data_IF_432924633639
#
_entry.id   IF_432924633639
#
_cell.length_a   1.000
_cell.length_b   1.000
_cell.length_c   1.000
_cell.angle_alpha   90.00
_cell.angle_beta   90.00
_cell.angle_gamma   90.00
#
_symmetry.space_group_name_H-M   'P 1'
#
loop_
_entity.id
_entity.type
_entity.pdbx_description
1 polymer ?
#
# COMPACT_ATOMS: atom_id res chain seq x y z
N UNK A 1 -18.43 16.10 0.28
CA UNK A 1 -18.20 17.02 -1.34
C UNK A 1 -18.17 15.48 -2.51
N UNK A 2 -17.70 14.82 -2.50
CA UNK A 2 -17.43 13.71 -3.41
C UNK A 2 -18.39 12.96 -3.94
N UNK A 3 -18.97 12.26 -2.41
CA UNK A 3 -19.76 11.48 -2.50
C UNK A 3 -21.27 11.87 -2.87
N UNK A 4 -21.69 12.85 -2.82
CA UNK A 4 -22.78 13.83 -3.37
C UNK A 4 -22.84 14.21 -5.02
N UNK A 5 -21.54 14.25 -5.05
CA UNK A 5 -21.18 14.64 -6.45
C UNK A 5 -21.43 13.69 -7.13
N UNK A 6 -21.35 12.48 -6.60
CA UNK A 6 -21.34 11.10 -7.51
C UNK A 6 -22.85 10.15 -7.44
N UNK A 7 -23.47 10.44 -6.25
CA UNK A 7 -24.86 10.22 -6.06
C UNK A 7 -26.02 10.85 -6.89
N UNK A 8 -25.77 10.44 -8.00
CA UNK A 8 -26.45 10.52 -9.54
C UNK A 8 -28.04 10.55 -8.57
N UNK A 9 -28.83 11.57 -8.67
CA UNK A 9 -30.52 11.47 -8.13
C UNK A 9 -30.75 11.66 -6.76
N UNK A 10 -29.66 11.35 -6.47
CA UNK A 10 -29.55 11.99 -5.04
C UNK A 10 -30.18 10.23 -3.98
N UNK A 11 -29.89 9.35 -4.19
CA UNK A 11 -30.25 8.01 -4.04
C UNK A 11 -29.73 7.90 -3.09
N UNK A 12 -28.93 8.47 -1.99
CA UNK A 12 -28.71 7.99 -1.15
C UNK A 12 -27.15 7.12 -0.99
N UNK A 13 -26.77 6.40 -2.52
CA UNK A 13 -25.88 5.38 -2.04
C UNK A 13 -25.06 5.23 -3.51
N UNK A 14 -23.81 5.24 -3.32
CA UNK A 14 -23.24 5.03 -5.10
C UNK A 14 -23.41 3.75 -5.83
N UNK A 15 -24.30 3.66 -7.15
CA UNK A 15 -24.20 2.43 -7.66
C UNK A 15 -22.58 2.07 -8.16
N UNK A 16 -22.50 0.93 -8.85
CA UNK A 16 -20.91 0.55 -9.61
C UNK A 16 -20.39 2.02 -10.28
N UNK A 17 -21.09 2.13 -10.79
CA UNK A 17 -20.62 3.57 -11.90
C UNK A 17 -20.55 4.54 -11.18
N UNK A 18 -21.34 5.38 -10.36
CA UNK A 18 -20.94 6.44 -9.62
C UNK A 18 -19.37 6.03 -8.57
N UNK A 19 -19.41 4.87 -8.45
CA UNK A 19 -18.10 4.89 -7.41
C UNK A 19 -17.18 5.18 -8.60
N UNK A 20 -17.30 4.73 -9.67
CA UNK A 20 -15.83 4.44 -10.85
C UNK A 20 -15.91 5.96 -10.78
N UNK A 21 -16.58 6.70 -10.63
CA UNK A 21 -16.12 8.08 -11.23
C UNK A 21 -15.78 8.88 -9.50
N UNK A 22 -16.43 8.59 -8.52
CA UNK A 22 -15.68 8.82 -7.30
C UNK A 22 -13.72 8.73 -7.19
N UNK A 23 -13.96 7.27 -7.89
CA UNK A 23 -12.28 6.84 -7.49
C UNK A 23 -11.61 8.16 -8.52
N UNK A 24 -11.96 7.63 -9.75
CA UNK A 24 -11.76 8.97 -10.49
C UNK A 24 -10.96 10.47 -10.28
N UNK A 25 -12.28 10.62 -9.73
CA UNK A 25 -12.23 12.60 -8.65
C UNK A 25 -11.15 12.61 -7.73
N UNK A 26 -11.20 11.32 -7.52
CA UNK A 26 -10.49 11.07 -5.55
C UNK A 26 -9.20 11.03 -5.89
N UNK A 27 -8.52 9.98 -6.99
CA UNK A 27 -7.27 9.40 -7.12
C UNK A 27 -6.86 9.56 -8.59
N UNK A 28 -7.77 10.39 -9.19
CA UNK A 28 -6.98 10.43 -10.67
C UNK A 28 -7.09 9.51 -11.99
N UNK A 29 -7.74 7.72 -11.38
CA UNK A 29 -6.96 7.03 -12.29
C UNK A 29 -8.92 5.81 -11.71
N UNK A 30 -9.23 5.60 -13.21
CA UNK A 30 -10.33 4.54 -13.47
C UNK A 30 -10.00 2.75 -12.98
N UNK A 31 -10.45 2.37 -11.92
CA UNK A 31 -10.78 1.60 -11.38
C UNK A 31 -10.99 0.29 -12.12
N UNK A 32 -9.89 -0.98 -11.98
CA UNK A 32 -10.50 -2.05 -12.81
C UNK A 32 -11.44 -2.92 -12.13
N UNK A 33 -12.49 -3.71 -13.35
CA UNK A 33 -13.18 -4.65 -13.18
C UNK A 33 -13.38 -5.02 -11.49
N UNK A 34 -11.65 -5.32 -11.67
CA UNK A 34 -11.75 -6.69 -10.30
C UNK A 34 -11.47 -5.54 -8.84
N UNK A 35 -10.80 -4.40 -9.30
CA UNK A 35 -11.26 -3.21 -7.94
C UNK A 35 -12.30 -3.36 -7.59
N UNK A 36 -13.21 -2.88 -8.72
CA UNK A 36 -14.67 -2.38 -8.69
C UNK A 36 -15.77 -3.55 -7.61
N UNK A 37 -15.19 -4.89 -8.74
CA UNK A 37 -15.77 -5.61 -7.83
C UNK A 37 -14.96 -5.98 -6.35
N UNK A 38 -14.45 -6.44 -6.45
CA UNK A 38 -13.68 -6.45 -4.77
C UNK A 38 -14.55 -5.45 -3.89
N UNK A 39 -14.55 -4.38 -3.80
CA UNK A 39 -15.02 -3.11 -3.03
C UNK A 39 -16.85 -3.65 -3.04
N UNK A 40 -17.13 -3.59 -4.03
CA UNK A 40 -18.82 -3.76 -3.93
C UNK A 40 -19.10 -5.24 -3.19
N UNK A 41 -18.05 -6.43 -3.07
CA UNK A 41 -18.42 -7.24 -2.49
C UNK A 41 -17.86 -7.19 -1.11
N UNK A 42 -17.28 -6.26 -0.89
CA UNK A 42 -16.99 -6.27 0.76
C UNK A 42 -17.82 -5.02 0.97
N UNK A 43 -19.03 -4.53 0.29
CA UNK A 43 -20.04 -3.82 1.22
C UNK A 43 -21.54 -4.70 1.21
N UNK A 44 -22.32 -4.18 2.56
CA UNK A 44 -23.21 -5.03 2.65
C UNK A 44 -24.44 -5.54 2.03
N UNK A 45 -23.96 -6.46 1.76
CA UNK A 45 -25.24 -7.07 0.14
C UNK A 45 -26.97 -6.50 0.04
N UNK A 46 -27.18 -6.25 1.24
CA UNK A 46 -28.54 -5.67 1.46
C UNK A 46 -29.37 -4.36 0.93
N UNK A 47 -27.93 -3.17 0.87
CA UNK A 47 -28.20 -2.36 0.12
C UNK A 47 -28.11 -1.99 -1.16
N UNK A 48 -28.97 -1.07 -1.71
CA UNK A 48 -28.68 -0.83 -3.05
C UNK A 48 -27.89 -0.52 -4.16
N UNK A 49 -26.29 -0.32 -3.07
CA UNK A 49 -24.89 0.01 -3.34
C UNK A 49 -24.33 0.57 -2.43
N UNK A 50 -23.08 1.25 -2.56
CA UNK A 50 -22.33 1.97 -1.16
C UNK A 50 -22.99 2.90 -0.87
N UNK A 51 -23.09 2.99 0.70
CA UNK A 51 -23.72 4.18 1.28
C UNK A 51 -22.62 4.97 1.88
N UNK A 52 -22.89 6.11 2.32
CA UNK A 52 -21.91 7.18 3.07
C UNK A 52 -20.73 6.60 3.01
N UNK A 53 -20.85 6.13 4.76
CA UNK A 53 -20.46 5.42 5.98
C UNK A 53 -19.20 4.57 5.14
N UNK A 54 -19.95 3.45 3.97
CA UNK A 54 -19.35 2.22 3.26
C UNK A 54 -17.84 3.11 2.67
N UNK A 55 -18.47 4.19 1.88
CA UNK A 55 -17.77 4.92 1.13
C UNK A 55 -16.48 5.60 1.49
N UNK A 56 -16.94 6.37 3.07
CA UNK A 56 -15.49 6.75 3.30
C UNK A 56 -14.28 5.77 4.27
N UNK A 57 -15.12 4.38 4.46
CA UNK A 57 -14.63 3.65 5.10
C UNK A 57 -13.40 2.80 4.12
N UNK A 58 -14.20 2.72 2.81
CA UNK A 58 -13.21 2.04 1.43
C UNK A 58 -12.27 3.55 1.09
N UNK A 59 -12.86 4.68 1.11
CA UNK A 59 -11.73 5.76 1.07
C UNK A 59 -10.52 5.98 2.09
N UNK A 60 -10.88 6.02 2.88
CA UNK A 60 -10.18 5.91 4.09
C UNK A 60 -8.89 4.65 3.56
N UNK A 61 -9.49 3.27 3.88
CA UNK A 61 -8.26 2.17 4.10
C UNK A 61 -7.48 2.31 2.66
N UNK A 62 -8.08 3.01 1.32
CA UNK A 62 -7.39 3.07 0.12
C UNK A 62 -6.32 4.28 0.29
N UNK A 63 -6.53 5.21 0.80
CA UNK A 63 -5.91 6.33 1.57
C UNK A 63 -4.34 5.70 2.09
N UNK A 64 -5.22 4.98 3.23
CA UNK A 64 -3.79 4.33 4.09
C UNK A 64 -2.74 3.77 3.52
N UNK A 65 -3.61 2.53 2.55
CA UNK A 65 -2.64 1.82 1.93
C UNK A 65 -1.86 2.62 0.66
N UNK A 66 -2.27 3.83 0.34
CA UNK A 66 -1.41 4.65 -0.13
C UNK A 66 0.12 5.06 0.19
N UNK A 67 -0.34 5.66 1.50
CA UNK A 67 0.54 6.62 2.58
C UNK A 67 1.36 5.01 2.58
N UNK A 68 1.03 4.30 3.10
CA UNK A 68 1.69 3.28 3.66
C UNK A 68 2.63 2.77 2.28
N UNK A 69 2.26 2.47 1.22
CA UNK A 69 3.32 2.43 0.28
C UNK A 69 4.25 3.43 -0.31
N UNK A 70 3.77 5.00 -0.28
CA UNK A 70 4.27 5.72 -0.25
C UNK A 70 5.68 5.73 0.44
N UNK A 71 5.26 5.74 1.88
CA UNK A 71 6.35 5.51 3.04
C UNK A 71 7.51 4.35 2.74
N UNK A 72 6.92 2.93 2.48
CA UNK A 72 8.22 1.80 2.44
C UNK A 72 8.77 2.58 1.19
N UNK A 73 8.37 3.05 -0.03
CA UNK A 73 8.57 3.12 -1.05
C UNK A 73 10.30 4.41 -0.80
N UNK A 74 9.57 5.28 0.22
CA UNK A 74 10.53 6.61 0.35
C UNK A 74 11.38 5.93 1.17
N UNK A 75 11.29 5.08 2.08
CA UNK A 75 12.28 4.13 2.91
C UNK A 75 13.47 3.41 1.99
N UNK A 76 13.00 3.01 1.03
CA UNK A 76 13.48 1.81 0.28
C UNK A 76 14.31 2.84 -0.85
N UNK A 77 13.53 4.20 -1.13
CA UNK A 77 14.80 5.60 -1.70
C UNK A 77 15.73 5.77 -1.12
N UNK A 78 15.69 5.68 0.08
CA UNK A 78 16.95 6.59 0.75
C UNK A 78 17.75 5.58 1.33
N UNK A 79 17.63 4.26 1.13
CA UNK A 79 18.43 2.99 1.34
C UNK A 79 19.00 3.05 0.09
N UNK A 80 18.73 2.92 -1.49
CA UNK A 80 19.25 2.74 -2.60
C UNK A 80 20.02 3.73 -2.45
N UNK A 81 20.74 4.20 -2.19
CA UNK A 81 21.68 5.63 -2.49
C UNK A 81 21.83 5.47 -4.16
N UNK A 82 22.32 4.77 -4.85
CA UNK A 82 22.82 4.09 -5.75
C UNK A 82 21.60 4.47 -6.89
N UNK A 83 20.40 4.56 -6.86
CA UNK A 83 19.27 4.45 -7.41
C UNK A 83 19.04 3.06 -8.07
N UNK A 84 19.48 1.63 -8.06
CA UNK A 84 19.69 0.60 -8.77
C UNK A 84 19.21 0.07 -8.91
N UNK A 85 17.54 0.41 -7.91
CA UNK A 85 16.29 -0.37 -7.80
C UNK A 85 16.39 -1.60 -7.17
N UNK A 86 17.61 -1.56 -6.15
CA UNK A 86 17.63 -2.97 -5.11
C UNK A 86 18.76 -2.55 -4.47
N UNK A 87 18.55 -3.33 -3.08
CA UNK A 87 19.77 -2.60 -1.51
C UNK A 87 20.53 -4.09 -2.13
N UNK A 88 22.16 -3.51 -2.14
CA UNK A 88 23.10 -4.65 -2.14
C UNK A 88 23.18 -4.93 -0.13
N UNK A 89 23.62 -5.88 0.23
CA UNK A 89 24.49 -6.01 1.60
C UNK A 89 24.74 -4.75 2.14
N UNK A 90 25.79 -4.35 1.50
CA UNK A 90 26.62 -3.52 1.92
C UNK A 90 25.46 -1.88 2.25
N UNK A 91 24.69 -1.42 1.69
CA UNK A 91 23.54 -0.32 1.25
C UNK A 91 22.85 -1.04 2.35
N UNK A 92 22.10 -2.25 2.97
CA UNK A 92 21.55 -2.37 4.33
C UNK A 92 21.92 -2.28 5.02
N UNK A 93 23.70 -2.55 5.05
CA UNK A 93 24.46 -2.38 6.61
C UNK A 93 24.92 -0.91 6.60
N UNK A 94 24.67 -0.04 5.81
CA UNK A 94 24.93 1.36 5.64
C UNK A 94 23.66 2.01 6.30
N UNK A 95 22.95 1.21 5.70
CA UNK A 95 21.50 1.88 6.73
C UNK A 95 20.91 1.61 7.88
N UNK A 96 21.16 0.42 8.01
CA UNK A 96 20.99 0.04 9.58
C UNK A 96 22.09 0.70 10.69
N UNK A 97 23.45 1.59 9.89
CA UNK A 97 24.05 1.57 11.08
C UNK A 97 23.72 2.92 11.41
N UNK A 98 22.78 3.79 10.37
CA UNK A 98 21.94 4.92 10.44
C UNK A 98 20.94 5.27 11.81
N UNK A 99 20.24 4.33 11.21
CA UNK A 99 18.92 3.96 12.02
C UNK A 99 18.89 3.14 13.36
N UNK A 100 20.18 2.25 13.42
CA UNK A 100 20.13 1.06 14.96
C UNK A 100 21.68 1.26 15.05
N UNK A 101 22.45 2.07 15.23
CA UNK A 101 24.27 1.90 15.23
C UNK A 101 24.26 0.70 15.92
N UNK A 102 23.42 0.44 17.33
CA UNK A 102 23.89 -0.50 17.99
C UNK A 102 23.48 -2.14 17.56
N UNK A 103 23.24 -2.18 16.55
CA UNK A 103 22.89 -3.61 16.29
C UNK A 103 23.61 -4.69 15.78
N UNK A 104 24.24 -5.56 16.06
CA UNK A 104 25.30 -6.36 15.48
C UNK A 104 25.17 -6.75 14.02
N UNK A 105 26.26 -6.07 13.04
CA UNK A 105 26.56 -6.78 11.41
C UNK A 105 26.34 -8.22 11.39
N UNK A 106 26.14 -9.37 12.20
CA UNK A 106 25.50 -10.79 12.44
C UNK A 106 24.10 -10.34 12.09
N UNK A 107 22.90 -9.87 13.06
CA UNK A 107 21.82 -9.62 13.52
C UNK A 107 21.21 -9.13 11.68
N UNK A 108 22.18 -7.65 11.01
CA UNK A 108 22.05 -7.15 10.23
C UNK A 108 22.07 -8.30 8.78
N UNK A 109 22.97 -9.38 8.89
CA UNK A 109 23.39 -10.57 7.81
C UNK A 109 22.26 -11.25 7.77
N UNK A 110 21.62 -11.59 8.98
CA UNK A 110 20.52 -12.61 9.02
C UNK A 110 19.66 -11.85 8.38
N UNK A 111 18.92 -10.71 9.07
CA UNK A 111 17.97 -9.95 8.31
C UNK A 111 17.96 -9.97 6.76
N UNK A 112 18.95 -9.74 6.24
CA UNK A 112 19.29 -9.23 5.19
C UNK A 112 18.77 -10.90 4.31
N UNK A 113 19.16 -11.79 4.67
CA UNK A 113 19.05 -13.23 4.40
C UNK A 113 17.59 -13.58 4.18
N UNK A 114 16.78 -13.21 5.53
CA UNK A 114 15.38 -13.33 5.80
C UNK A 114 14.93 -12.70 4.62
N UNK A 115 15.19 -11.02 4.44
CA UNK A 115 14.35 -9.81 3.51
C UNK A 115 14.77 -10.87 1.68
N UNK A 116 15.97 -11.08 1.72
CA UNK A 116 15.98 -11.71 0.26
C UNK A 116 15.28 -12.86 -0.10
N UNK A 117 14.24 -12.67 -0.45
CA UNK A 117 13.29 -14.01 -0.54
C UNK A 117 13.70 -14.99 -1.74
N UNK A 118 14.35 -14.23 -3.23
CA UNK A 118 14.96 -15.22 -4.29
C UNK A 118 16.52 -15.52 -3.74
N UNK A 119 17.06 -14.91 -3.02
CA UNK A 119 18.57 -15.25 -2.56
C UNK A 119 19.35 -14.96 -3.75
N UNK A 120 19.09 -13.88 -4.61
CA UNK A 120 19.77 -13.70 -5.59
C UNK A 120 21.21 -12.65 -5.21
N UNK A 121 21.17 -12.19 -3.96
CA UNK A 121 21.66 -11.40 -3.02
C UNK A 121 21.57 -10.00 -3.31
N UNK A 122 20.35 -9.20 -3.22
CA UNK A 122 19.97 -8.40 -3.30
C UNK A 122 18.82 -8.31 -3.28
N UNK A 123 18.34 -7.37 -2.28
CA UNK A 123 17.00 -6.97 -2.04
C UNK A 123 16.29 -6.10 -3.01
N UNK A 124 15.08 -6.58 -3.78
CA UNK A 124 14.47 -5.54 -4.43
C UNK A 124 13.32 -4.89 -3.65
N UNK A 125 12.72 -3.81 -4.40
CA UNK A 125 11.49 -3.32 -3.66
C UNK A 125 10.46 -3.81 -2.80
N UNK A 126 10.38 -5.09 -3.82
CA UNK A 126 9.15 -6.58 -3.87
C UNK A 126 9.29 -6.79 -2.34
N UNK A 127 10.87 -7.48 -2.14
CA UNK A 127 11.32 -8.17 -1.08
C UNK A 127 10.91 -7.20 0.30
N UNK A 128 11.31 -6.04 0.14
CA UNK A 128 11.52 -5.09 1.00
C UNK A 128 9.91 -4.87 1.49
N UNK A 129 8.97 -4.14 0.57
CA UNK A 129 7.79 -4.54 0.47
C UNK A 129 6.68 -5.45 1.38
N UNK A 130 7.53 -6.84 0.98
CA UNK A 130 7.34 -8.18 1.65
C UNK A 130 7.49 -7.74 2.95
N UNK A 131 8.72 -7.37 3.60
CA UNK A 131 9.41 -7.48 4.81
C UNK A 131 8.42 -6.48 5.89
N UNK A 132 8.27 -5.46 5.26
CA UNK A 132 7.72 -4.37 5.91
C UNK A 132 6.06 -4.27 6.29
N UNK A 133 5.54 -5.50 5.17
CA UNK A 133 3.48 -5.82 5.61
C UNK A 133 3.87 -7.35 6.55
N UNK A 134 4.87 -7.70 6.38
CA UNK A 134 4.85 -8.82 7.70
C UNK A 134 4.24 -8.59 8.82
N UNK A 135 5.60 -7.47 9.22
CA UNK A 135 5.41 -6.77 10.01
C UNK A 135 4.39 -6.82 11.00
N UNK A 136 3.00 -6.15 9.81
CA UNK A 136 2.27 -5.32 10.63
C UNK A 136 0.76 -6.78 10.84
N UNK A 137 0.91 -7.88 10.45
CA UNK A 137 0.37 -9.12 10.44
C UNK A 137 0.10 -9.78 11.46
N UNK A 138 1.20 -9.49 12.39
CA UNK A 138 1.21 -10.20 13.59
C UNK A 138 1.09 -8.82 14.58
N UNK A 139 0.51 -7.96 14.58
CA UNK A 139 0.96 -6.50 15.53
C UNK A 139 -1.11 -6.26 15.91
#
# INVERSE_FOLDING_TARGET
MVFRACDEDNKGYLSREDFKVAVVMLFGYKPSKIEADSVMSSVNPNTSGILLEEFLNVIRKKREAQLYRNETRHIFTAFDRHYRGYLTLEDFQKAFKQVAPKLPERIILEVFREVDQDSDGHVSFKDFEYATNYGQNEA
#
